data_IF_905167714174
#
_entry.id   IF_905167714174
#
_cell.length_a   1.000
_cell.length_b   1.000
_cell.length_c   1.000
_cell.angle_alpha   90.00
_cell.angle_beta   90.00
_cell.angle_gamma   90.00
#
_symmetry.space_group_name_H-M   'P 1'
#
loop_
_entity.id
_entity.type
_entity.pdbx_description
1 polymer ?
#
# COMPACT_ATOMS: atom_id res chain seq x y z
N UNK A 1 -11.91 -25.84 -16.41
CA UNK A 1 -10.66 -25.26 -17.23
C UNK A 1 -9.63 -26.69 -17.54
N UNK A 2 -9.31 -27.48 -18.25
CA UNK A 2 -8.18 -28.51 -18.37
C UNK A 2 -7.06 -27.78 -19.00
N UNK A 3 -5.85 -27.59 -18.23
CA UNK A 3 -4.52 -27.37 -19.05
C UNK A 3 -3.32 -28.25 -19.17
N UNK A 4 -2.74 -28.01 -20.31
CA UNK A 4 -1.72 -29.50 -20.54
C UNK A 4 -0.74 -28.07 -20.44
N UNK A 5 0.79 -28.77 -19.21
CA UNK A 5 1.98 -28.21 -19.28
C UNK A 5 2.73 -29.60 -20.19
N UNK A 6 3.94 -28.98 -20.93
CA UNK A 6 4.91 -29.71 -21.07
C UNK A 6 5.82 -29.80 -19.91
N UNK A 7 7.33 -30.46 -20.04
CA UNK A 7 8.25 -30.14 -18.80
C UNK A 7 8.51 -28.23 -18.79
N UNK A 8 8.92 -27.83 -17.90
CA UNK A 8 9.86 -26.86 -17.83
C UNK A 8 8.61 -25.75 -18.47
N UNK A 9 7.74 -26.13 -18.88
CA UNK A 9 6.72 -24.95 -19.47
C UNK A 9 6.14 -24.68 -18.25
N UNK A 10 5.91 -22.72 -18.67
CA UNK A 10 5.08 -22.12 -17.55
C UNK A 10 4.10 -21.50 -18.70
N UNK A 11 2.59 -21.76 -18.21
CA UNK A 11 1.56 -20.93 -18.30
C UNK A 11 0.82 -20.09 -17.41
N UNK A 12 0.70 -18.33 -17.77
CA UNK A 12 -0.13 -18.16 -17.06
C UNK A 12 -2.16 -18.05 -17.75
N UNK A 13 -2.95 -18.29 -16.85
CA UNK A 13 -4.36 -18.49 -17.30
C UNK A 13 -4.92 -17.25 -16.57
N UNK A 14 -5.84 -16.93 -17.20
CA UNK A 14 -6.94 -15.74 -16.84
C UNK A 14 -8.11 -16.53 -16.78
N UNK A 15 -9.12 -15.79 -15.61
CA UNK A 15 -10.25 -16.54 -15.76
C UNK A 15 -11.16 -15.51 -14.78
N UNK A 16 -12.74 -15.30 -14.76
CA UNK A 16 -13.78 -14.32 -14.54
C UNK A 16 -14.49 -14.74 -13.94
N UNK A 17 -15.09 -14.88 -12.53
CA UNK A 17 -15.55 -14.93 -11.38
C UNK A 17 -16.50 -14.33 -11.18
N UNK A 18 -17.88 -14.60 -11.13
CA UNK A 18 -18.69 -13.60 -10.96
C UNK A 18 -18.74 -13.79 -9.09
N UNK A 19 -18.87 -12.86 -8.37
CA UNK A 19 -19.40 -12.79 -6.97
C UNK A 19 -20.61 -12.31 -6.98
N UNK A 20 -21.69 -13.23 -6.68
CA UNK A 20 -23.25 -12.22 -6.14
C UNK A 20 -23.12 -11.44 -5.18
N UNK A 21 -23.84 -10.75 -4.55
CA UNK A 21 -23.74 -9.80 -2.94
C UNK A 21 -23.20 -9.99 -2.64
N UNK A 22 -22.18 -9.31 -3.25
CA UNK A 22 -20.33 -8.80 -2.74
C UNK A 22 -20.29 -8.17 -1.43
N UNK A 23 -19.92 -9.24 -0.12
CA UNK A 23 -19.40 -8.12 0.57
C UNK A 23 -18.15 -7.32 0.92
N UNK A 24 -18.39 -6.71 1.35
CA UNK A 24 -17.11 -5.49 1.03
C UNK A 24 -16.36 -5.64 2.12
N UNK A 25 -14.77 -5.22 2.02
CA UNK A 25 -13.82 -4.76 2.98
C UNK A 25 -13.92 -3.72 3.39
N UNK A 26 -13.58 -3.14 4.49
CA UNK A 26 -13.53 -1.89 5.29
C UNK A 26 -12.50 -1.96 6.70
N UNK A 27 -12.71 -1.06 7.31
CA UNK A 27 -11.78 -0.99 8.58
C UNK A 27 -12.85 -1.65 9.67
N UNK A 28 -14.02 -1.38 9.42
CA UNK A 28 -15.18 -1.50 10.08
C UNK A 28 -15.76 -2.99 10.31
N UNK A 29 -15.73 -3.36 8.83
CA UNK A 29 -16.12 -5.07 8.20
C UNK A 29 -14.69 -5.55 7.68
N UNK A 30 -13.47 -5.92 8.23
CA UNK A 30 -12.77 -6.71 6.99
C UNK A 30 -13.21 -7.74 6.94
N UNK A 31 -13.96 -7.86 5.66
CA UNK A 31 -14.74 -9.37 5.16
C UNK A 31 -13.16 -10.13 4.44
N UNK A 32 -12.92 -10.75 4.35
CA UNK A 32 -12.27 -11.97 3.58
C UNK A 32 -12.60 -13.12 2.97
N UNK A 33 -12.52 -13.30 1.88
CA UNK A 33 -12.76 -14.21 0.71
C UNK A 33 -11.63 -14.69 0.71
N UNK A 34 -11.46 -16.60 0.30
CA UNK A 34 -10.43 -16.88 0.12
C UNK A 34 -10.85 -18.07 -1.41
N UNK A 35 -9.54 -17.66 -2.16
CA UNK A 35 -9.83 -18.31 -3.83
C UNK A 35 -8.96 -19.78 -3.30
N UNK A 36 -9.51 -20.56 -3.88
CA UNK A 36 -8.85 -21.58 -3.70
C UNK A 36 -8.82 -22.20 -5.11
N UNK A 37 -7.01 -22.30 -5.31
CA UNK A 37 -6.82 -22.87 -7.10
C UNK A 37 -6.37 -24.25 -6.82
N UNK A 38 -6.90 -25.19 -7.40
CA UNK A 38 -6.41 -26.69 -6.76
C UNK A 38 -6.43 -27.43 -8.45
N UNK A 39 -4.71 -28.24 -8.15
CA UNK A 39 -4.83 -29.16 -9.49
C UNK A 39 -4.48 -30.41 -9.13
N UNK A 40 -4.06 -31.13 -9.64
CA UNK A 40 -4.45 -33.19 -9.42
C UNK A 40 -3.19 -33.16 -8.50
N UNK A 41 -2.05 -32.23 -8.19
CA UNK A 41 -0.57 -32.52 -7.44
C UNK A 41 -0.54 -31.35 -5.97
N UNK A 42 -1.77 -30.03 -5.93
CA UNK A 42 -1.06 -29.14 -4.86
C UNK A 42 -2.50 -28.33 -5.26
N UNK A 43 -2.69 -27.24 -4.24
CA UNK A 43 -3.49 -26.71 -4.08
C UNK A 43 -3.53 -24.95 -3.39
N UNK A 44 -3.44 -24.42 -3.77
CA UNK A 44 -3.06 -22.96 -3.02
C UNK A 44 -4.38 -22.11 -2.82
N UNK A 45 -4.43 -21.74 -1.43
CA UNK A 45 -5.34 -20.78 -1.06
C UNK A 45 -4.45 -19.22 -0.76
N UNK A 46 -5.26 -18.39 -1.27
CA UNK A 46 -4.87 -16.78 -1.71
C UNK A 46 -6.59 -16.37 -0.88
N UNK A 47 -6.01 -15.27 0.34
CA UNK A 47 -6.88 -14.52 0.69
C UNK A 47 -7.07 -13.19 -0.17
N UNK A 48 -8.28 -12.54 -0.02
CA UNK A 48 -8.25 -11.23 -0.75
C UNK A 48 -9.58 -10.80 0.12
N UNK A 49 -9.62 -9.39 -0.51
CA UNK A 49 -11.09 -8.49 -0.23
C UNK A 49 -11.59 -7.46 -0.93
N UNK A 50 -12.81 -7.34 -1.28
CA UNK A 50 -13.55 -6.95 -2.33
C UNK A 50 -13.95 -4.86 -1.89
N UNK A 51 -12.90 -3.93 -2.42
CA UNK A 51 -12.98 -2.90 -1.87
C UNK A 51 -12.63 -1.97 -2.91
N UNK A 52 -13.51 -0.70 -2.83
CA UNK A 52 -12.75 0.41 -4.05
C UNK A 52 -12.57 1.66 -3.02
N UNK A 53 -10.79 2.02 -2.86
CA UNK A 53 -10.40 3.79 -2.61
C UNK A 53 -10.53 4.35 -3.65
N UNK A 54 -10.18 5.24 -3.61
CA UNK A 54 -10.95 6.81 -4.82
C UNK A 54 -10.79 7.90 -4.35
N UNK A 55 -9.62 8.83 -4.68
CA UNK A 55 -10.01 10.37 -4.60
C UNK A 55 -10.50 10.35 -5.42
N UNK A 56 -11.42 11.92 -4.91
CA UNK A 56 -12.68 12.91 -5.76
C UNK A 56 -11.99 14.10 -5.94
N UNK A 57 -12.03 14.49 -7.46
CA UNK A 57 -10.91 15.77 -7.90
C UNK A 57 -12.00 16.96 -7.02
N UNK A 58 -13.62 16.53 -7.52
CA UNK A 58 -14.26 17.80 -7.78
C UNK A 58 -14.40 18.15 -5.76
N UNK A 59 -14.74 16.81 -4.98
CA UNK A 59 -14.39 17.20 -3.52
C UNK A 59 -13.24 17.21 -2.85
N UNK A 60 -12.49 16.89 -3.25
CA UNK A 60 -11.30 16.87 -2.80
C UNK A 60 -11.16 15.88 -1.54
N UNK A 61 -11.55 14.69 -1.31
CA UNK A 61 -12.10 13.89 -0.87
C UNK A 61 -11.42 12.35 -1.11
N UNK A 62 -11.17 11.52 0.21
CA UNK A 62 -11.35 10.44 -0.47
C UNK A 62 -12.61 9.75 0.27
N UNK A 63 -12.87 8.38 -1.02
CA UNK A 63 -13.60 7.59 -0.86
C UNK A 63 -13.28 6.22 -0.74
N UNK A 64 -14.10 5.38 0.25
CA UNK A 64 -14.11 4.00 0.58
C UNK A 64 -15.48 3.06 0.26
N UNK A 65 -15.78 2.44 -0.66
CA UNK A 65 -16.66 1.63 -1.28
C UNK A 65 -17.68 2.93 -1.48
N UNK A 66 -17.70 3.90 -1.90
CA UNK A 66 -18.03 5.24 -2.65
C UNK A 66 -19.09 6.17 -1.75
N UNK A 67 -18.25 5.90 -0.42
CA UNK A 67 -18.55 6.65 0.74
C UNK A 67 -17.54 7.66 1.13
N UNK A 68 -17.67 8.96 1.60
CA UNK A 68 -16.75 9.74 2.12
C UNK A 68 -16.19 9.14 3.02
N UNK A 69 -14.67 9.02 3.10
CA UNK A 69 -13.95 8.28 4.08
C UNK A 69 -12.38 9.05 4.56
N UNK A 70 -12.10 9.43 6.19
CA UNK A 70 -11.47 10.12 6.10
C UNK A 70 -10.46 9.17 6.88
N UNK A 71 -9.11 9.25 6.12
CA UNK A 71 -8.21 8.26 6.29
C UNK A 71 -7.08 9.07 7.45
N UNK A 72 -6.91 8.58 9.10
CA UNK A 72 -6.54 8.50 9.84
C UNK A 72 -5.34 7.69 10.42
N UNK A 73 -4.50 8.34 10.47
CA UNK A 73 -3.11 6.94 11.09
C UNK A 73 -2.32 7.72 11.17
N UNK A 74 -1.16 7.20 11.09
CA UNK A 74 0.66 7.10 11.85
C UNK A 74 1.53 6.83 10.81
N UNK A 75 3.03 6.73 10.93
CA UNK A 75 3.51 6.40 9.89
C UNK A 75 4.21 4.91 10.70
N UNK A 76 4.95 3.97 9.98
CA UNK A 76 5.52 2.72 10.82
C UNK A 76 6.85 2.40 10.01
N UNK A 77 8.03 3.51 10.46
CA UNK A 77 8.78 3.24 9.81
C UNK A 77 10.10 2.16 10.58
N UNK A 78 9.45 0.73 9.98
CA UNK A 78 10.38 -0.66 10.31
C UNK A 78 11.35 -0.58 10.38
N UNK A 79 12.18 -0.53 9.48
CA UNK A 79 13.72 -0.96 8.98
C UNK A 79 13.91 0.46 10.18
N UNK A 80 13.55 1.35 10.53
CA UNK A 80 14.52 1.88 11.33
C UNK A 80 14.34 1.97 12.93
N UNK A 81 13.42 1.50 13.09
CA UNK A 81 12.73 0.75 14.46
C UNK A 81 13.98 -0.67 14.55
N UNK A 82 14.39 -1.42 13.34
CA UNK A 82 15.03 -2.90 13.71
C UNK A 82 16.36 -2.23 13.88
N UNK A 83 16.73 -1.23 13.86
CA UNK A 83 18.13 -0.67 13.90
C UNK A 83 18.31 -0.14 15.10
N UNK A 84 17.14 0.23 16.00
CA UNK A 84 17.37 0.66 17.44
C UNK A 84 17.83 -0.71 17.98
N UNK A 85 18.61 -0.02 19.10
CA UNK A 85 19.56 -1.48 20.07
C UNK A 85 18.46 -1.91 21.10
N UNK A 86 17.53 -1.05 21.79
CA UNK A 86 16.30 -1.58 22.41
C UNK A 86 15.30 -2.38 21.76
N UNK A 87 15.08 -2.32 20.44
CA UNK A 87 14.47 -2.97 19.51
C UNK A 87 14.26 -4.52 20.01
N UNK A 88 15.77 -5.08 20.39
CA UNK A 88 15.98 -6.13 20.24
C UNK A 88 15.04 -7.26 18.96
N UNK A 89 14.32 -8.25 19.80
CA UNK A 89 13.48 -9.54 18.83
C UNK A 89 11.83 -8.57 19.07
N UNK A 90 11.83 -7.58 19.19
CA UNK A 90 10.16 -6.99 19.46
C UNK A 90 9.17 -7.38 18.04
N UNK A 91 10.11 -6.72 16.83
CA UNK A 91 9.23 -7.64 15.92
C UNK A 91 8.84 -8.79 15.52
N UNK A 92 9.51 -9.60 16.24
CA UNK A 92 9.41 -10.97 15.75
C UNK A 92 8.54 -11.69 16.62
N UNK A 93 7.78 -10.79 17.83
CA UNK A 93 7.17 -11.39 18.60
C UNK A 93 5.51 -10.78 18.82
N UNK A 94 4.99 -12.05 19.09
CA UNK A 94 3.46 -12.15 18.53
C UNK A 94 2.37 -10.64 19.04
N UNK A 95 3.09 -10.64 20.80
CA UNK A 95 2.36 -9.54 21.62
C UNK A 95 2.41 -8.53 20.89
N UNK A 96 4.07 -8.23 20.27
CA UNK A 96 4.31 -6.86 19.97
C UNK A 96 3.45 -6.30 18.85
N UNK A 97 3.54 -7.00 17.93
CA UNK A 97 2.91 -6.84 16.51
C UNK A 97 1.36 -6.83 16.95
N UNK A 98 0.74 -7.68 17.53
CA UNK A 98 -0.36 -7.15 18.13
C UNK A 98 -0.88 -6.15 18.63
N UNK A 99 -0.04 -5.48 19.43
CA UNK A 99 0.04 -4.53 20.31
C UNK A 99 -0.24 -2.98 19.05
N UNK A 100 0.84 -3.50 17.99
CA UNK A 100 0.97 -2.60 17.40
C UNK A 100 -0.09 -2.13 15.88
N UNK A 101 -0.27 -3.26 15.84
CA UNK A 101 -1.28 -3.07 14.27
C UNK A 101 -2.51 -3.53 14.69
N UNK A 102 -3.27 -3.78 16.21
CA UNK A 102 -3.90 -4.07 16.73
C UNK A 102 -4.81 -3.30 17.89
N UNK A 103 -4.12 -3.41 18.65
CA UNK A 103 -4.14 -2.34 19.95
C UNK A 103 -4.40 -1.04 19.88
N UNK A 104 -3.16 -0.92 19.30
CA UNK A 104 -2.70 0.88 19.73
C UNK A 104 -3.90 1.58 18.36
N UNK A 105 -4.36 1.32 17.25
CA UNK A 105 -5.03 1.37 15.88
C UNK A 105 -6.39 1.81 16.53
N UNK A 106 -6.72 0.68 17.22
CA UNK A 106 -7.99 0.99 18.26
C UNK A 106 -8.07 1.50 18.90
N UNK A 107 -7.17 1.90 20.01
CA UNK A 107 -7.12 3.05 21.35
C UNK A 107 -7.15 4.17 20.76
N UNK A 108 -6.45 4.58 19.50
CA UNK A 108 -6.36 5.86 18.63
C UNK A 108 -7.00 6.32 17.54
N UNK A 109 -8.27 5.40 17.22
CA UNK A 109 -9.02 4.78 16.29
C UNK A 109 -8.20 5.66 14.65
N UNK A 110 -7.55 5.01 14.94
CA UNK A 110 -6.38 4.97 13.50
C UNK A 110 -6.82 3.86 12.82
N UNK A 111 -7.56 4.19 11.45
CA UNK A 111 -8.36 3.07 10.48
C UNK A 111 -7.19 3.16 9.24
N UNK A 112 -5.62 3.23 8.97
CA UNK A 112 -4.28 3.45 8.46
C UNK A 112 -2.95 4.12 8.83
N UNK A 113 -2.17 3.16 8.29
CA UNK A 113 -0.55 3.06 8.75
C UNK A 113 0.39 3.68 7.32
N UNK A 114 1.25 4.53 7.40
CA UNK A 114 1.70 4.34 6.00
C UNK A 114 3.04 3.78 6.91
N UNK A 115 3.64 2.88 5.67
CA UNK A 115 5.17 1.78 5.67
C UNK A 115 6.19 2.89 5.27
N UNK A 116 6.11 3.85 6.01
CA UNK A 116 7.63 4.45 5.56
C UNK A 116 9.15 4.03 5.54
N UNK A 117 9.15 3.90 4.09
CA UNK A 117 10.50 3.42 3.81
C UNK A 117 10.47 2.06 3.96
N UNK A 118 9.86 1.17 4.10
CA UNK A 118 9.73 -0.01 4.82
C UNK A 118 9.24 -1.47 4.44
N UNK A 119 9.20 -2.58 3.74
CA UNK A 119 8.56 -3.63 3.51
C UNK A 119 8.23 -4.10 4.74
N UNK A 120 6.96 -5.09 4.50
CA UNK A 120 6.26 -5.60 5.73
C UNK A 120 6.55 -7.13 5.50
N UNK A 121 6.78 -7.90 6.68
CA UNK A 121 6.40 -9.53 6.48
C UNK A 121 5.26 -9.76 6.09
N UNK A 122 4.99 -10.75 5.77
CA UNK A 122 3.25 -11.01 4.75
C UNK A 122 2.97 -11.49 5.78
N UNK A 123 2.97 -11.77 7.59
CA UNK A 123 2.23 -12.20 8.24
C UNK A 123 1.98 -10.88 8.61
N UNK A 124 2.61 -9.56 8.55
CA UNK A 124 1.75 -8.65 9.25
C UNK A 124 0.55 -7.92 7.75
N UNK A 125 1.00 -7.98 6.87
CA UNK A 125 -0.23 -8.00 5.96
C UNK A 125 -1.43 -8.52 6.29
N UNK A 126 -1.18 -9.63 6.00
CA UNK A 126 -2.30 -10.63 6.76
C UNK A 126 -2.96 -10.47 7.93
N UNK A 127 -2.14 -9.30 8.88
CA UNK A 127 -3.02 -8.94 10.18
C UNK A 127 -3.49 -7.60 10.05
N UNK A 128 -2.98 -6.85 9.40
CA UNK A 128 -3.65 -5.85 8.68
C UNK A 128 -5.05 -5.76 7.79
N UNK A 129 -5.62 -7.33 6.81
CA UNK A 129 -6.14 -7.71 6.47
C UNK A 129 -7.37 -7.53 7.41
N UNK A 130 -6.94 -8.86 8.43
CA UNK A 130 -8.19 -9.17 9.55
C UNK A 130 -8.02 -8.42 10.40
N UNK A 131 -7.68 -7.25 10.55
CA UNK A 131 -7.75 -6.24 11.58
C UNK A 131 -8.39 -4.90 11.23
N UNK A 132 -8.98 -4.75 9.39
CA UNK A 132 -9.29 -3.89 9.05
C UNK A 132 -8.41 -2.15 9.13
N UNK A 133 -7.04 -2.84 8.86
CA UNK A 133 -5.67 -1.17 9.01
C UNK A 133 -5.29 -1.57 7.82
N UNK A 134 -5.78 -0.41 7.19
CA UNK A 134 -5.46 0.07 5.57
C UNK A 134 -3.86 0.73 5.58
N UNK A 135 -3.49 0.43 4.47
CA UNK A 135 -1.41 0.64 4.48
C UNK A 135 -1.59 2.14 3.11
N UNK A 136 -0.83 2.55 3.31
CA UNK A 136 0.05 3.55 2.38
C UNK A 136 1.29 2.85 2.30
N UNK A 137 1.71 1.83 1.31
CA UNK A 137 2.32 0.61 0.95
C UNK A 137 3.62 1.68 0.39
N UNK A 138 5.07 1.56 1.10
CA UNK A 138 5.63 2.59 0.75
C UNK A 138 6.70 1.68 0.29
N UNK A 139 7.42 1.93 -1.33
CA UNK A 139 8.68 1.31 -1.85
C UNK A 139 9.57 2.00 -1.16
N UNK A 140 10.62 1.40 -0.47
CA UNK A 140 11.89 1.81 0.46
C UNK A 140 12.77 2.42 -0.48
N UNK A 141 12.50 3.44 -1.24
CA UNK A 141 13.37 4.67 -1.84
C UNK A 141 13.48 6.17 -1.15
N UNK A 142 14.20 6.45 -0.91
CA UNK A 142 14.94 7.67 -0.46
C UNK A 142 15.83 8.58 -0.56
N UNK A 143 15.54 10.08 -1.21
CA UNK A 143 16.88 10.77 -1.77
C UNK A 143 16.69 10.40 -3.58
N UNK A 144 17.15 12.03 -3.74
CA UNK A 144 17.09 12.24 -5.24
C UNK A 144 18.01 10.88 -6.26
N UNK A 145 18.28 10.59 -5.62
CA UNK A 145 18.70 9.21 -6.73
C UNK A 145 18.73 7.95 -6.36
N UNK A 146 17.92 7.10 -6.86
CA UNK A 146 17.95 5.40 -6.76
C UNK A 146 19.33 5.11 -6.87
N UNK A 147 19.59 3.79 -5.50
CA UNK A 147 20.45 3.14 -5.99
C UNK A 147 20.80 2.11 -7.64
N UNK A 148 19.31 2.26 -8.25
CA UNK A 148 19.07 1.11 -9.36
C UNK A 148 18.91 2.25 -9.85
N UNK A 149 19.70 1.37 -11.58
CA UNK A 149 18.46 2.27 -12.75
C UNK A 149 16.98 2.00 -12.99
N UNK A 150 16.68 2.66 -13.69
CA UNK A 150 14.99 2.42 -13.61
C UNK A 150 14.51 0.92 -14.06
N UNK A 151 15.20 0.06 -15.24
CA UNK A 151 14.64 -0.89 -15.11
C UNK A 151 14.94 -1.97 -14.32
N UNK A 152 15.95 -1.76 -13.38
CA UNK A 152 15.78 -2.43 -12.34
C UNK A 152 14.95 -2.27 -11.35
N UNK A 153 15.14 -0.91 -10.85
CA UNK A 153 14.13 0.34 -10.11
C UNK A 153 12.29 -1.07 -10.60
N UNK A 154 11.95 -0.67 -12.12
CA UNK A 154 10.44 -1.22 -12.33
C UNK A 154 10.68 -2.93 -12.04
N UNK A 155 11.56 -3.66 -11.87
CA UNK A 155 11.74 -4.92 -12.00
C UNK A 155 11.71 -5.42 -10.49
N UNK A 156 12.01 -4.16 -9.32
CA UNK A 156 11.99 -5.14 -8.37
C UNK A 156 10.42 -3.88 -7.56
N UNK A 157 10.17 -3.06 -7.91
CA UNK A 157 8.47 -2.33 -7.50
C UNK A 157 7.60 -3.33 -8.10
N UNK A 158 7.70 -4.04 -9.31
CA UNK A 158 6.90 -4.80 -9.85
C UNK A 158 6.94 -6.50 -8.91
N UNK A 159 8.14 -6.92 -8.39
CA UNK A 159 8.05 -7.99 -7.33
C UNK A 159 7.48 -7.78 -5.91
N UNK A 160 7.74 -6.56 -5.53
CA UNK A 160 7.07 -6.10 -3.72
C UNK A 160 5.74 -5.89 -4.26
N UNK A 161 5.05 -5.11 -5.71
CA UNK A 161 3.34 -5.42 -6.23
C UNK A 161 3.28 -6.65 -5.70
N UNK A 162 3.44 -7.39 -6.88
CA UNK A 162 3.28 -8.89 -7.06
C UNK A 162 3.14 -9.71 -5.57
N UNK A 163 3.88 -8.92 -4.13
CA UNK A 163 3.85 -10.05 -3.38
C UNK A 163 3.07 -9.75 -2.25
N UNK A 164 2.22 -8.18 -2.91
CA UNK A 164 1.57 -7.72 -1.95
C UNK A 164 -0.41 -6.97 -2.37
N UNK A 165 0.24 -7.43 -3.90
CA UNK A 165 -1.64 -6.87 -4.42
C UNK A 165 -2.61 -7.54 -4.35
N UNK A 166 -2.90 -8.95 -3.59
CA UNK A 166 -3.84 -9.48 -2.97
C UNK A 166 -4.46 -9.10 -1.43
N UNK A 167 -3.52 -8.48 -0.74
CA UNK A 167 -3.86 -7.57 0.35
C UNK A 167 -4.96 -6.38 0.49
N UNK A 168 -6.11 -6.73 0.94
CA UNK A 168 -7.18 -5.58 0.83
C UNK A 168 -6.85 -4.32 1.37
N UNK A 169 -5.67 -4.67 2.59
CA UNK A 169 -5.21 -3.54 3.04
C UNK A 169 -4.68 -2.35 2.88
N UNK A 170 -3.51 -3.15 1.96
CA UNK A 170 -3.00 -2.25 0.62
C UNK A 170 -3.69 -1.20 -0.16
N UNK A 171 -4.18 -0.23 0.55
CA UNK A 171 -4.96 0.68 -0.07
C UNK A 171 -4.35 1.94 -1.44
N UNK A 172 -3.50 2.14 -1.09
CA UNK A 172 -2.17 3.70 -2.07
C UNK A 172 -1.09 2.62 -1.96
N UNK A 173 -0.73 2.79 -3.13
CA UNK A 173 0.79 2.24 -3.51
C UNK A 173 2.06 3.38 -3.08
N UNK A 174 2.71 3.95 -2.42
CA UNK A 174 3.60 4.50 -2.54
C UNK A 174 5.46 4.33 -2.86
N UNK A 175 5.70 4.80 -4.46
CA UNK A 175 6.64 4.91 -4.85
C UNK A 175 8.58 4.97 -3.87
N UNK A 176 8.19 6.25 -3.30
CA UNK A 176 8.84 6.98 -2.54
C UNK A 176 9.23 8.17 -1.50
N UNK A 177 9.84 8.16 -0.54
CA UNK A 177 9.73 9.31 0.70
C UNK A 177 10.33 10.60 0.01
N UNK A 178 9.55 11.28 -0.09
CA UNK A 178 10.36 12.73 -0.38
C UNK A 178 11.51 13.13 -0.98
N UNK A 179 11.10 12.53 -2.59
CA UNK A 179 11.85 12.40 -3.66
C UNK A 179 10.85 12.78 -4.69
N UNK A 180 11.99 13.94 -5.50
CA UNK A 180 11.52 14.71 -6.65
C UNK A 180 12.60 14.06 -7.97
N UNK A 181 12.08 12.98 -8.57
CA UNK A 181 12.57 12.10 -9.66
C UNK A 181 12.02 12.19 -10.87
N UNK A 182 12.22 12.33 -12.01
CA UNK A 182 11.68 12.12 -13.57
C UNK A 182 11.39 10.18 -13.64
N UNK A 183 12.33 9.76 -12.76
CA UNK A 183 12.04 8.48 -12.70
C UNK A 183 11.00 7.58 -12.16
N UNK A 184 10.56 8.47 -11.04
CA UNK A 184 9.08 7.96 -10.09
C UNK A 184 8.14 7.46 -11.29
N UNK A 185 7.88 9.08 -11.97
CA UNK A 185 6.70 8.74 -12.68
C UNK A 185 7.32 7.25 -13.73
N UNK A 186 8.37 7.15 -14.47
CA UNK A 186 8.15 6.32 -15.41
C UNK A 186 8.27 4.62 -14.76
N UNK A 187 8.59 4.44 -13.60
CA UNK A 187 8.90 3.32 -12.90
C UNK A 187 7.00 3.18 -12.91
N UNK A 188 6.01 4.35 -11.76
CA UNK A 188 5.13 3.86 -11.67
C UNK A 188 4.00 3.78 -12.93
N UNK A 189 4.09 4.44 -13.88
CA UNK A 189 3.76 4.31 -15.35
C UNK A 189 4.06 2.94 -16.26
N UNK A 190 5.15 2.24 -15.86
CA UNK A 190 5.37 1.07 -16.28
C UNK A 190 4.77 -0.48 -15.46
N UNK A 191 4.67 0.00 -13.89
CA UNK A 191 3.76 -0.94 -13.18
C UNK A 191 2.56 -0.88 -13.24
N UNK A 192 1.56 0.32 -13.23
CA UNK A 192 0.42 0.26 -12.74
C UNK A 192 -0.50 -0.22 -13.70
N UNK A 193 -0.23 -1.02 -14.42
CA UNK A 193 -1.28 -1.93 -15.31
C UNK A 193 -1.17 -3.11 -14.45
N UNK A 194 -0.21 -3.50 -13.85
CA UNK A 194 -0.10 -4.48 -12.87
C UNK A 194 -1.07 -4.78 -11.96
N UNK A 195 -1.73 -3.68 -11.36
CA UNK A 195 -2.86 -3.66 -10.51
C UNK A 195 -3.57 -3.63 -10.80
N UNK A 196 -4.99 -4.71 -10.87
CA UNK A 196 -6.36 -4.85 -11.69
C UNK A 196 -7.09 -4.36 -10.75
N UNK A 197 -6.77 -3.34 -9.49
CA UNK A 197 -7.51 -2.88 -8.83
C UNK A 197 -7.78 -1.28 -8.75
N UNK A 198 -6.25 -0.90 -9.77
CA UNK A 198 -6.48 0.61 -10.00
C UNK A 198 -5.99 1.53 -8.60
N UNK A 199 -5.36 0.71 -8.12
CA UNK A 199 -4.95 1.62 -6.74
C UNK A 199 -4.05 2.73 -7.15
N UNK A 200 -4.49 3.90 -6.16
CA UNK A 200 -3.99 5.56 -6.63
C UNK A 200 -2.34 5.31 -5.84
N UNK A 201 -1.48 6.18 -7.01
CA UNK A 201 -0.22 6.29 -6.40
C UNK A 201 0.07 7.12 -5.71
N UNK A 202 0.94 7.39 -4.75
CA UNK A 202 1.64 8.77 -4.08
C UNK A 202 3.44 8.48 -4.75
N UNK A 203 3.66 9.76 -5.14
CA UNK A 203 5.12 9.86 -5.90
C UNK A 203 5.81 10.73 -5.32
N UNK A 204 5.56 10.60 -3.77
CA UNK A 204 6.58 12.15 -3.09
C UNK A 204 6.42 13.50 -3.71
N UNK A 205 7.78 13.89 -3.40
CA UNK A 205 7.30 15.35 -3.84
C UNK A 205 7.14 15.51 -5.59
N UNK A 206 7.07 14.78 -6.11
CA UNK A 206 7.00 14.56 -8.11
C UNK A 206 5.57 15.05 -8.34
N UNK A 207 4.93 15.49 -9.36
CA UNK A 207 3.41 15.91 -9.58
C UNK A 207 3.26 13.89 -9.93
N UNK A 208 1.60 14.06 -9.35
CA UNK A 208 0.53 13.00 -9.85
C UNK A 208 0.74 12.52 -10.98
N UNK A 209 0.95 10.97 -11.15
CA UNK A 209 0.57 9.77 -12.64
C UNK A 209 -0.79 10.38 -13.12
N UNK A 210 -1.42 9.98 -12.58
CA UNK A 210 -2.98 10.28 -12.79
C UNK A 210 -3.66 11.60 -11.95
N UNK A 211 -4.20 11.83 -12.80
CA UNK A 211 -4.97 13.50 -12.19
C UNK A 211 -6.01 13.08 -10.38
N UNK A 212 -6.14 11.41 -10.38
CA UNK A 212 -7.12 11.48 -8.95
C UNK A 212 -5.76 10.16 -7.79
N UNK A 213 -4.45 10.48 -8.47
CA UNK A 213 -3.80 10.07 -7.41
C UNK A 213 -3.55 11.06 -5.92
N UNK A 214 -2.85 10.65 -5.15
CA UNK A 214 -2.84 11.72 -4.24
C UNK A 214 -1.42 12.60 -4.02
N UNK A 215 -1.33 13.21 -3.33
CA UNK A 215 -0.21 14.33 -3.23
C UNK A 215 0.36 14.19 -1.54
N UNK A 216 1.53 13.75 -1.56
CA UNK A 216 2.09 13.68 -0.52
C UNK A 216 2.86 14.76 -0.03
N UNK A 217 2.70 15.66 1.17
CA UNK A 217 3.10 16.92 1.54
C UNK A 217 3.52 16.33 3.11
N UNK A 218 4.95 16.51 3.70
CA UNK A 218 5.46 16.52 5.20
C UNK A 218 5.47 18.14 5.65
N UNK A 219 4.41 18.59 6.20
CA UNK A 219 3.95 19.90 6.84
C UNK A 219 4.71 19.93 8.45
N UNK A 220 6.08 20.47 7.98
CA UNK A 220 6.86 21.06 9.77
C UNK A 220 6.98 22.36 9.65
N UNK A 221 5.82 22.93 10.64
CA UNK A 221 5.57 24.01 11.33
C UNK A 221 7.36 25.09 11.45
N UNK A 222 8.38 24.40 11.80
CA UNK A 222 9.67 24.74 11.87
C UNK A 222 10.84 24.94 10.50
N UNK A 223 9.71 23.77 9.57
CA UNK A 223 10.66 24.08 8.29
C UNK A 223 9.93 25.12 7.39
N UNK A 224 8.79 25.26 7.53
CA UNK A 224 8.37 26.98 7.28
C UNK A 224 8.91 28.04 7.24
N UNK A 225 9.96 28.42 8.39
CA UNK A 225 10.13 29.13 8.76
C UNK A 225 12.44 28.97 8.63
N UNK A 226 11.96 28.07 7.80
CA UNK A 226 13.66 28.19 7.32
C UNK A 226 13.61 28.04 5.80
N UNK A 227 12.86 27.60 5.26
CA UNK A 227 12.55 27.24 3.49
C UNK A 227 11.27 27.97 2.80
N UNK A 228 11.06 28.76 3.29
CA UNK A 228 9.80 29.76 2.69
C UNK A 228 8.72 29.08 1.56
N UNK A 229 8.43 28.21 1.60
CA UNK A 229 7.36 27.06 1.32
C UNK A 229 6.16 27.06 1.89
N UNK A 230 5.04 27.57 1.86
CA UNK A 230 3.55 27.18 1.51
C UNK A 230 2.71 28.56 1.15
N UNK A 231 2.21 28.04 0.10
CA UNK A 231 1.25 28.83 -0.84
C UNK A 231 -0.30 29.10 0.08
N UNK A 232 -0.74 28.85 1.74
CA UNK A 232 -1.39 28.41 2.51
C UNK A 232 -1.93 29.09 3.69
N UNK A 233 -0.89 30.55 3.55
CA UNK A 233 -1.23 31.11 4.75
C UNK A 233 -2.47 31.59 4.84
N UNK A 234 -3.27 31.64 3.69
CA UNK A 234 -4.60 33.03 3.42
C UNK A 234 -5.90 32.08 3.73
N UNK A 235 -5.54 30.82 3.79
CA UNK A 235 -6.77 30.29 3.77
C UNK A 235 -7.78 29.45 5.12
N UNK A 236 -6.80 29.62 6.05
CA UNK A 236 -6.96 29.02 7.87
C UNK A 236 -7.73 29.98 8.82
N UNK A 237 -8.40 30.87 8.31
CA UNK A 237 -9.25 32.16 9.14
C UNK A 237 -10.32 31.81 8.99
#
# INVERSE_FOLDING_TARGET
MTVFLNKDENKQISDSLFIPDVKLWSPESPFLYVLEASSQGDTLNTRFGMRKLRFDIATRRAFLNDTVYFLRGTNLPLFRVMEDSLCGSNPWREEWINRLLRIIPKEFHWNMIRTHISVLPEKWLDMCDEEGLMLQYEFPWWTTRSWWDTKTTITETKRWMKDSWNHPSVVIWDICNETKSPQTREVIEAVRNCDLSDRPWDNGYSLPVKETDPIEDHHYLSYLQKWGHSKWEKDLV
#
